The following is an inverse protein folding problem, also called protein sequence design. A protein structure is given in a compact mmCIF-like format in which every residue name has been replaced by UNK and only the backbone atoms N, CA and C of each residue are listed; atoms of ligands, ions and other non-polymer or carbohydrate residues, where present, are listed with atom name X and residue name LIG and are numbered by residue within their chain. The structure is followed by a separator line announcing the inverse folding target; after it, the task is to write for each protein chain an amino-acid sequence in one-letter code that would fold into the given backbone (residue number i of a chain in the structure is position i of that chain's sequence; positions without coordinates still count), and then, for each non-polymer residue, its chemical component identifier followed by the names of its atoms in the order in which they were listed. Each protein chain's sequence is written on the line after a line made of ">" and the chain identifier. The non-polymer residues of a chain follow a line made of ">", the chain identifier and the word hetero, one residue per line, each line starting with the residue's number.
data_IF_281441366139
#
_entry.id   IF_281441366139
#
_cell.length_a   1.000
_cell.length_b   1.000
_cell.length_c   1.000
_cell.angle_alpha   90.00
_cell.angle_beta   90.00
_cell.angle_gamma   90.00
#
_symmetry.space_group_name_H-M   'P 1'
#
loop_
_entity.id
_entity.type
_entity.pdbx_description
1 polymer ?
#
# COMPACT_ATOMS: atom_id res chain seq x y z
N UNK A 1 2.28 -7.03 -20.88
CA UNK A 1 2.02 -5.58 -20.82
C UNK A 1 1.92 -5.38 -19.49
N UNK A 2 3.42 -4.19 -19.41
CA UNK A 2 3.55 -3.65 -17.99
C UNK A 2 2.54 -2.99 -17.24
N UNK A 3 1.87 -2.53 -16.48
CA UNK A 3 0.71 -1.70 -16.49
C UNK A 3 1.69 -0.03 -16.12
N UNK A 4 1.06 1.26 -16.14
CA UNK A 4 1.94 2.16 -16.18
C UNK A 4 1.23 3.04 -14.68
N UNK A 5 0.10 2.28 -14.14
CA UNK A 5 -0.29 2.39 -12.71
C UNK A 5 -0.49 1.20 -12.31
N UNK A 6 -0.86 0.86 -11.20
CA UNK A 6 -1.61 -0.16 -10.23
C UNK A 6 -2.31 0.30 -8.89
N UNK A 7 -3.17 -0.23 -8.63
CA UNK A 7 -3.64 -0.48 -6.88
C UNK A 7 -4.49 -1.61 -7.13
N UNK A 8 -4.24 -1.23 -5.81
CA UNK A 8 -4.49 -2.44 -4.26
C UNK A 8 -5.75 -1.90 -3.80
N UNK A 9 -6.14 -2.47 -2.70
CA UNK A 9 -7.32 -2.64 -1.61
C UNK A 9 -7.31 -3.28 -0.97
N UNK A 10 -7.00 -3.50 0.62
CA UNK A 10 -7.00 -4.18 1.58
C UNK A 10 -8.32 -4.33 2.96
N UNK A 11 -9.18 -4.97 3.34
CA UNK A 11 -9.79 -4.88 4.41
C UNK A 11 -9.37 -6.04 5.39
N UNK A 12 -10.03 -5.27 6.44
CA UNK A 12 -9.53 -6.88 7.74
C UNK A 12 -8.82 -6.06 8.72
N UNK A 13 -8.35 -7.86 9.14
CA UNK A 13 -7.32 -7.28 10.76
C UNK A 13 -5.65 -6.75 9.80
N UNK A 14 -5.99 -5.88 10.70
CA UNK A 14 -4.27 -5.19 10.64
C UNK A 14 -3.34 -5.60 9.82
N UNK A 15 -3.03 -7.27 10.66
CA UNK A 15 -1.91 -7.47 10.15
C UNK A 15 -1.61 -8.59 9.32
N UNK A 16 -2.88 -8.25 8.28
CA UNK A 16 -3.15 -9.19 6.76
C UNK A 16 -3.11 -8.18 5.75
N UNK A 17 -3.21 -6.74 6.10
CA UNK A 17 -3.68 -5.81 4.78
C UNK A 17 -2.31 -5.49 3.94
N UNK A 18 -1.41 -5.53 4.42
CA UNK A 18 -0.24 -5.54 3.46
C UNK A 18 0.19 -6.61 2.76
N UNK A 19 -0.29 -7.64 3.09
CA UNK A 19 -0.07 -9.30 2.46
C UNK A 19 -1.07 -9.48 0.95
N UNK A 20 -2.57 -8.60 1.90
CA UNK A 20 -3.54 -8.50 0.71
C UNK A 20 -3.38 -7.57 -0.59
N UNK A 21 -2.77 -6.36 -0.05
CA UNK A 21 -2.71 -5.54 -0.80
C UNK A 21 -1.70 -6.11 -1.84
N UNK A 22 -0.39 -6.30 -1.06
CA UNK A 22 0.98 -6.91 -2.41
C UNK A 22 0.06 -8.14 -3.43
N UNK A 23 -0.93 -9.04 -2.76
CA UNK A 23 -1.20 -9.71 -3.67
C UNK A 23 -2.25 -9.46 -4.72
N UNK A 24 -3.13 -7.89 -4.40
CA UNK A 24 -4.07 -7.74 -5.52
C UNK A 24 -2.86 -6.75 -6.30
N UNK A 25 -1.97 -6.29 -5.94
CA UNK A 25 -0.93 -4.88 -7.07
C UNK A 25 -0.10 -6.03 -7.81
N UNK A 26 -0.42 -5.87 -9.48
CA UNK A 26 -0.35 -5.74 -10.48
C UNK A 26 1.54 -5.53 -10.25
N UNK A 27 2.81 -6.04 -11.16
CA UNK A 27 4.11 -5.56 -11.52
C UNK A 27 3.78 -4.46 -11.95
N UNK A 28 4.53 -3.32 -11.52
CA UNK A 28 4.66 -2.12 -12.29
C UNK A 28 6.01 -1.56 -12.31
N UNK A 29 6.67 -1.83 -13.54
CA UNK A 29 7.79 -1.27 -14.13
C UNK A 29 8.23 0.34 -14.11
N UNK A 30 9.05 0.66 -13.81
CA UNK A 30 9.71 1.82 -13.42
C UNK A 30 8.95 2.96 -12.54
N UNK A 31 8.01 2.27 -11.88
CA UNK A 31 7.31 3.06 -10.52
C UNK A 31 8.38 3.70 -9.33
N UNK A 32 8.06 5.46 -9.74
CA UNK A 32 9.34 6.18 -8.01
C UNK A 32 8.62 6.17 -7.07
N UNK A 33 6.79 6.04 -7.28
CA UNK A 33 6.15 6.47 -6.04
C UNK A 33 5.12 5.66 -5.23
N UNK A 34 5.06 5.33 -4.94
CA UNK A 34 3.95 4.43 -4.11
C UNK A 34 3.04 5.85 -2.81
N UNK A 35 1.99 5.37 -3.23
CA UNK A 35 0.59 6.19 -2.40
C UNK A 35 -0.03 5.36 -1.42
N UNK A 36 -0.27 5.59 -0.16
CA UNK A 36 -1.03 4.94 0.89
C UNK A 36 -1.99 5.57 1.59
N UNK A 37 -3.08 4.94 1.43
CA UNK A 37 -4.23 5.46 2.06
C UNK A 37 -4.56 4.90 3.52
N UNK A 38 -4.54 5.07 4.91
CA UNK A 38 -5.66 4.27 5.51
C UNK A 38 -6.52 4.74 6.10
N UNK A 39 -7.48 3.57 6.75
CA UNK A 39 -8.23 4.22 8.00
C UNK A 39 -7.62 4.32 8.74
N UNK A 40 -8.64 5.26 10.25
CA UNK A 40 -8.14 5.62 11.22
C UNK A 40 -7.76 4.08 11.89
N UNK A 41 -8.43 2.87 12.07
CA UNK A 41 -8.05 1.73 12.36
C UNK A 41 -6.58 1.33 12.08
N UNK A 42 -6.51 1.47 10.87
CA UNK A 42 -5.00 0.40 10.32
C UNK A 42 -3.95 2.06 10.47
N UNK A 43 -4.39 3.30 11.06
CA UNK A 43 -2.94 4.25 11.12
C UNK A 43 -2.72 3.59 12.18
N UNK A 44 -2.49 2.76 13.19
CA UNK A 44 -1.48 1.82 14.47
C UNK A 44 -0.21 1.09 13.32
N UNK A 45 -0.46 0.71 12.43
CA UNK A 45 0.23 -0.07 11.91
C UNK A 45 1.21 0.77 10.31
N UNK A 46 0.72 1.51 10.06
CA UNK A 46 0.73 2.78 9.13
C UNK A 46 2.26 2.65 8.37
N UNK A 47 3.67 2.70 9.45
CA UNK A 47 4.84 2.96 8.93
C UNK A 47 5.10 1.77 8.37
N UNK A 48 4.48 0.46 9.23
CA UNK A 48 5.05 -0.95 9.17
C UNK A 48 4.52 -1.28 7.62
N UNK A 49 3.16 -1.28 7.41
CA UNK A 49 2.16 -0.82 5.72
C UNK A 49 3.35 -0.45 4.60
N UNK A 50 3.77 0.85 4.86
CA UNK A 50 4.20 1.65 3.82
C UNK A 50 6.17 0.62 3.77
N UNK A 51 6.79 0.50 4.66
CA UNK A 51 8.05 -0.46 4.59
C UNK A 51 7.63 -1.63 4.12
N UNK A 52 7.04 -2.39 4.41
CA UNK A 52 6.49 -3.94 4.03
C UNK A 52 6.14 -3.78 2.12
N UNK A 53 5.26 -2.63 1.60
CA UNK A 53 4.99 -2.54 0.79
C UNK A 53 6.23 -1.80 -0.05
N UNK A 54 7.02 -1.06 0.57
CA UNK A 54 8.54 -0.67 -0.22
C UNK A 54 9.25 -1.70 -0.14
N UNK A 55 9.37 -2.61 0.61
CA UNK A 55 10.30 -3.99 0.56
C UNK A 55 9.50 -4.61 -0.55
N UNK A 56 8.24 -4.97 -1.04
CA UNK A 56 7.88 -5.76 -1.95
C UNK A 56 8.18 -5.39 -3.24
N UNK A 57 7.89 -4.25 -3.40
CA UNK A 57 7.30 -3.22 -4.45
C UNK A 57 8.86 -2.91 -5.10
N UNK A 58 9.78 -2.55 -4.19
CA UNK A 58 11.37 -1.73 -4.98
C UNK A 58 11.28 -0.74 -5.15
N UNK A 59 9.70 0.15 -4.39
CA UNK A 59 9.83 1.86 -4.74
C UNK A 59 9.83 2.26 -3.67
N UNK A 60 11.09 3.36 -4.06
CA UNK A 60 11.86 4.08 -3.02
C UNK A 60 11.00 5.24 -2.08
N UNK A 61 10.05 6.04 -2.82
CA UNK A 61 9.61 7.25 -2.25
C UNK A 61 7.90 6.90 -1.77
N UNK A 62 7.79 6.69 -0.70
CA UNK A 62 6.47 6.63 -0.36
C UNK A 62 6.12 7.72 0.23
N UNK A 63 4.45 7.81 0.25
CA UNK A 63 3.57 8.82 1.01
C UNK A 63 2.72 7.98 1.54
N UNK A 64 2.25 8.36 2.85
CA UNK A 64 1.13 7.69 3.63
C UNK A 64 0.28 8.77 4.38
N UNK A 65 -1.11 8.54 3.80
CA UNK A 65 -1.68 9.22 4.84
C UNK A 65 -2.91 8.74 5.64
N UNK A 66 -3.19 9.56 6.66
CA UNK A 66 -4.89 8.37 7.23
C UNK A 66 -5.66 9.66 7.02
N UNK A 67 -6.86 9.54 6.74
CA UNK A 67 -8.41 10.20 6.81
C UNK A 67 -8.99 9.76 6.81
N UNK A 68 -10.04 10.71 7.72
CA UNK A 68 -11.30 10.18 8.14
C UNK A 68 -12.45 10.48 7.05
N UNK A 69 -12.82 9.28 6.28
CA UNK A 69 -14.06 8.31 5.35
C UNK A 69 -13.04 8.04 4.00
N UNK A 70 -11.82 7.70 4.58
CA UNK A 70 -11.29 6.22 4.21
C UNK A 70 -12.11 4.75 4.63
N UNK A 71 -12.98 4.64 3.41
CA UNK A 71 -13.43 3.11 3.71
C UNK A 71 -13.18 2.64 3.01
#
# INVERSE_FOLDING_TARGET
>A
MSARFAASFAAGEPASLAAQCISGLPKVEGATLGILYASEPAAVILPELIRTLADHTGIESWVGGVGLGVC
#
